data_IF_793431352945
#
_entry.id   IF_793431352945
#
_cell.length_a   1.000
_cell.length_b   1.000
_cell.length_c   1.000
_cell.angle_alpha   90.00
_cell.angle_beta   90.00
_cell.angle_gamma   90.00
#
_symmetry.space_group_name_H-M   'P 1'
#
loop_
_entity.id
_entity.type
_entity.pdbx_description
1 polymer ?
#
# COMPACT_ATOMS: atom_id res chain seq x y z
N UNK A 1 30.64 -5.55 8.31
CA UNK A 1 29.25 -6.28 8.68
C UNK A 1 29.72 -7.55 9.90
N UNK A 2 30.98 -8.36 9.56
CA UNK A 2 31.64 -9.11 10.46
C UNK A 2 32.33 -8.78 11.88
N UNK A 3 33.05 -7.80 11.42
CA UNK A 3 33.87 -7.45 12.77
C UNK A 3 32.71 -6.68 13.85
N UNK A 4 31.68 -6.18 12.62
CA UNK A 4 30.40 -5.35 13.89
C UNK A 4 29.95 -6.22 14.58
N UNK A 5 29.10 -7.62 13.99
CA UNK A 5 28.66 -8.30 14.71
C UNK A 5 29.44 -9.12 15.70
N UNK A 6 30.85 -9.44 15.42
CA UNK A 6 31.29 -9.55 16.71
C UNK A 6 31.60 -8.92 17.71
N UNK A 7 31.79 -7.46 17.49
CA UNK A 7 31.57 -6.55 18.80
C UNK A 7 29.84 -6.30 19.10
N UNK A 8 29.38 -7.56 18.81
CA UNK A 8 28.12 -7.47 19.85
C UNK A 8 26.86 -5.98 18.97
N UNK A 9 27.32 -5.82 17.30
CA UNK A 9 26.38 -4.84 17.15
C UNK A 9 24.95 -5.34 16.81
N UNK A 10 24.15 -4.94 17.33
CA UNK A 10 22.72 -5.18 17.28
C UNK A 10 22.32 -5.77 15.65
N UNK A 11 21.73 -6.60 15.36
CA UNK A 11 21.78 -7.00 13.82
C UNK A 11 20.26 -6.85 13.58
N UNK A 12 19.38 -6.52 14.59
CA UNK A 12 17.57 -6.58 14.02
C UNK A 12 17.33 -5.00 14.68
N UNK A 13 18.54 -4.37 14.53
CA UNK A 13 18.21 -2.48 14.43
C UNK A 13 17.62 -2.10 13.33
N UNK A 14 16.17 -1.88 13.85
CA UNK A 14 15.51 -1.45 12.53
C UNK A 14 15.86 0.03 12.59
N UNK A 15 15.49 0.85 11.16
CA UNK A 15 15.99 1.63 10.81
C UNK A 15 14.91 2.46 9.96
N UNK A 16 14.17 3.71 10.81
CA UNK A 16 12.74 4.26 9.87
C UNK A 16 11.72 2.94 9.39
N UNK A 17 11.66 2.60 10.70
CA UNK A 17 10.70 1.16 11.37
C UNK A 17 10.25 0.11 10.03
N UNK A 18 11.22 -0.07 8.96
CA UNK A 18 10.94 -0.77 7.82
C UNK A 18 12.67 -1.52 7.30
N UNK A 19 13.55 -0.75 7.83
CA UNK A 19 14.86 -1.16 7.05
C UNK A 19 15.93 -2.16 8.73
N UNK A 20 15.67 -3.40 8.38
CA UNK A 20 16.95 -4.44 9.32
C UNK A 20 17.83 -4.02 8.48
N UNK A 21 18.93 -4.93 8.96
CA UNK A 21 20.17 -5.00 8.20
C UNK A 21 19.75 -5.90 6.95
N UNK A 22 18.93 -6.58 7.69
CA UNK A 22 18.81 -8.15 6.90
C UNK A 22 18.36 -7.81 5.45
N UNK A 23 17.11 -7.13 5.45
CA UNK A 23 16.10 -5.68 4.04
C UNK A 23 16.95 -5.14 3.52
N UNK A 24 18.57 -4.35 4.20
CA UNK A 24 19.35 -3.99 3.54
C UNK A 24 20.23 -5.46 2.60
N UNK A 25 20.59 -6.24 3.09
CA UNK A 25 21.07 -7.04 2.83
C UNK A 25 20.39 -8.08 1.77
N UNK A 26 19.13 -8.17 1.11
CA UNK A 26 18.15 -8.75 0.37
C UNK A 26 18.32 -7.41 -0.70
N UNK A 27 18.05 -6.33 -0.29
CA UNK A 27 17.73 -5.41 -1.28
C UNK A 27 19.56 -5.27 -2.18
N UNK A 28 20.13 -5.32 -1.50
CA UNK A 28 21.57 -4.89 -2.06
C UNK A 28 22.62 -6.45 -2.84
N UNK A 29 21.06 -7.49 -3.00
CA UNK A 29 21.53 -8.83 -2.92
C UNK A 29 23.46 -9.85 -2.69
N UNK A 30 23.38 -9.33 -1.80
CA UNK A 30 24.58 -9.92 -0.91
C UNK A 30 24.16 -11.39 0.27
N UNK A 31 23.81 -12.52 -0.53
CA UNK A 31 23.70 -13.81 0.12
C UNK A 31 24.80 -13.93 1.36
N UNK A 32 25.97 -13.62 0.92
CA UNK A 32 26.90 -13.39 2.22
C UNK A 32 26.62 -12.92 3.27
N UNK A 33 26.43 -11.24 3.16
CA UNK A 33 25.98 -10.73 4.02
C UNK A 33 24.18 -11.31 5.19
N UNK A 34 23.71 -11.68 4.28
CA UNK A 34 21.97 -12.81 4.40
C UNK A 34 22.37 -13.50 5.50
N UNK A 35 23.45 -14.85 5.09
CA UNK A 35 24.32 -15.60 5.85
C UNK A 35 24.70 -15.48 6.49
N UNK A 36 25.67 -14.28 6.83
CA UNK A 36 26.08 -13.73 8.19
C UNK A 36 25.35 -13.12 9.13
N UNK A 37 24.14 -12.35 8.53
CA UNK A 37 23.49 -12.03 10.02
C UNK A 37 22.48 -13.43 10.29
N UNK A 38 21.69 -14.05 9.50
CA UNK A 38 20.94 -15.28 10.39
C UNK A 38 21.57 -15.77 11.14
N UNK A 39 23.31 -16.01 10.74
CA UNK A 39 23.91 -16.80 11.83
C UNK A 39 24.09 -15.82 13.27
N UNK A 40 23.77 -14.59 13.06
CA UNK A 40 23.96 -13.72 14.27
C UNK A 40 22.30 -14.03 14.58
N UNK A 41 22.01 -14.07 14.84
CA UNK A 41 20.13 -14.44 15.12
C UNK A 41 19.50 -13.43 14.23
N UNK A 42 19.11 -12.61 13.27
CA UNK A 42 19.09 -11.69 12.55
C UNK A 42 17.49 -12.39 12.78
N UNK A 43 16.39 -11.43 12.93
CA UNK A 43 14.72 -12.04 12.43
C UNK A 43 14.47 -12.04 10.90
N UNK A 44 13.73 -13.24 10.71
CA UNK A 44 13.42 -13.53 9.60
C UNK A 44 12.22 -13.41 9.08
N UNK A 45 11.09 -12.90 9.78
CA UNK A 45 10.15 -13.14 9.99
C UNK A 45 9.51 -11.27 9.05
N UNK A 46 10.38 -10.65 9.02
CA UNK A 46 10.73 -9.36 8.87
C UNK A 46 9.82 -8.12 9.95
N UNK A 47 9.73 -6.77 9.53
CA UNK A 47 9.39 -5.85 10.37
C UNK A 47 8.14 -4.94 9.58
N UNK A 48 7.04 -5.01 10.51
CA UNK A 48 5.81 -4.67 9.86
C UNK A 48 5.10 -5.24 8.28
N UNK A 49 5.02 -4.91 7.36
CA UNK A 49 4.17 -5.15 6.26
C UNK A 49 5.34 -5.60 4.93
N UNK A 50 6.37 -5.84 5.50
CA UNK A 50 7.50 -6.07 4.39
C UNK A 50 8.09 -7.45 4.94
N UNK A 51 8.22 -8.18 4.40
CA UNK A 51 9.03 -9.87 4.93
C UNK A 51 10.41 -9.66 4.02
N UNK A 52 11.31 -10.31 4.56
CA UNK A 52 12.34 -10.88 3.52
C UNK A 52 11.79 -12.00 2.55
N UNK A 53 10.91 -12.58 3.32
CA UNK A 53 11.09 -14.35 1.82
C UNK A 53 10.37 -12.71 0.75
N UNK A 54 9.23 -11.75 1.05
CA UNK A 54 8.55 -11.40 0.00
C UNK A 54 9.34 -10.27 -0.76
N UNK A 55 10.66 -9.87 -0.15
CA UNK A 55 11.46 -8.94 -0.74
C UNK A 55 12.65 -10.14 -1.98
N UNK A 56 12.81 -11.13 -1.44
CA UNK A 56 13.12 -12.65 -2.41
C UNK A 56 12.34 -12.76 -3.26
N UNK A 57 11.25 -12.80 -3.17
CA UNK A 57 10.23 -13.69 -4.17
C UNK A 57 9.95 -12.24 -5.20
N UNK A 58 9.93 -11.53 -4.80
CA UNK A 58 9.50 -9.98 -5.60
C UNK A 58 10.77 -9.88 -6.93
N UNK A 59 12.25 -10.09 -6.28
CA UNK A 59 13.48 -9.95 -6.58
C UNK A 59 13.93 -10.88 -7.31
N UNK A 60 13.28 -12.40 -7.30
CA UNK A 60 13.91 -13.72 -8.07
C UNK A 60 14.69 -14.17 -7.37
N UNK A 61 14.96 -13.62 -5.86
CA UNK A 61 16.61 -14.05 -5.38
C UNK A 61 15.97 -15.51 -5.04
N UNK A 62 16.31 -16.88 -5.65
CA UNK A 62 16.11 -18.04 -5.27
C UNK A 62 16.82 -18.75 -4.51
N UNK A 63 18.10 -18.05 -3.87
CA UNK A 63 19.38 -19.03 -3.10
C UNK A 63 18.52 -18.18 -2.20
N UNK A 64 18.81 -16.88 -2.09
CA UNK A 64 18.11 -16.19 -1.16
C UNK A 64 16.79 -16.35 0.21
N UNK A 65 15.82 -17.19 -1.14
CA UNK A 65 14.48 -17.49 -0.66
C UNK A 65 14.74 -18.81 0.33
N UNK A 66 15.66 -19.76 0.04
CA UNK A 66 15.37 -20.99 -0.15
C UNK A 66 16.23 -20.37 1.77
N UNK A 67 17.66 -20.03 1.46
CA UNK A 67 18.43 -19.58 2.87
C UNK A 67 17.21 -18.52 4.09
N UNK A 68 16.59 -18.05 3.72
CA UNK A 68 15.28 -17.97 4.77
C UNK A 68 14.54 -18.76 4.94
N UNK A 69 14.12 -19.52 4.02
CA UNK A 69 13.31 -20.49 4.74
C UNK A 69 13.88 -21.91 5.26
N UNK A 70 14.73 -21.74 4.70
CA UNK A 70 16.23 -22.73 5.87
C UNK A 70 16.20 -22.15 7.58
N UNK A 71 16.26 -20.72 7.31
CA UNK A 71 16.18 -20.16 8.56
C UNK A 71 14.67 -20.03 9.74
N UNK A 72 13.59 -20.73 8.78
CA UNK A 72 12.48 -20.88 9.53
C UNK A 72 11.79 -19.42 9.39
N UNK A 73 12.12 -18.59 8.66
CA UNK A 73 11.00 -17.78 7.79
C UNK A 73 9.49 -18.19 7.11
N UNK A 74 8.36 -18.13 7.53
CA UNK A 74 7.24 -18.35 6.88
C UNK A 74 6.61 -18.03 5.96
N UNK A 75 6.32 -18.91 4.56
CA UNK A 75 5.97 -18.51 3.17
C UNK A 75 4.37 -18.00 3.59
N UNK A 76 3.73 -18.67 4.77
CA UNK A 76 2.52 -17.65 4.25
C UNK A 76 2.37 -16.27 4.95
N UNK A 77 3.12 -15.42 5.66
CA UNK A 77 3.46 -14.18 5.88
C UNK A 77 3.35 -13.19 4.52
N UNK A 78 1.59 -13.13 4.02
CA UNK A 78 0.91 -12.36 3.50
C UNK A 78 1.42 -11.01 3.50
N UNK A 79 2.01 -10.12 3.00
CA UNK A 79 1.61 -8.70 2.51
C UNK A 79 0.94 -8.31 2.12
N UNK A 80 0.07 -7.12 2.42
CA UNK A 80 -1.01 -6.65 2.32
C UNK A 80 -1.42 -6.38 0.89
N UNK A 81 -0.19 -5.89 -0.08
CA UNK A 81 -0.13 -5.86 -0.87
C UNK A 81 -0.20 -7.56 -1.86
N UNK A 82 0.60 -7.92 -1.64
CA UNK A 82 0.63 -9.84 -2.21
C UNK A 82 -0.87 -9.99 -1.86
N UNK A 83 -1.40 -10.21 -0.90
CA UNK A 83 -2.61 -10.85 -1.07
C UNK A 83 -3.49 -9.77 -1.66
N UNK A 84 -3.95 -8.56 -1.91
CA UNK A 84 -4.37 -8.03 -2.78
C UNK A 84 -3.95 -8.63 -4.35
N UNK A 85 -2.66 -8.89 -4.63
CA UNK A 85 -2.57 -8.81 -6.16
C UNK A 85 -2.83 -10.59 -6.20
N UNK A 86 -3.22 -11.37 -5.60
CA UNK A 86 -3.30 -12.86 -5.36
C UNK A 86 -4.91 -13.17 -5.53
N UNK A 87 -5.75 -11.98 -5.19
CA UNK A 87 -7.44 -12.25 -4.78
C UNK A 87 -7.87 -12.52 -6.11
N UNK A 88 -8.76 -13.43 -6.17
CA UNK A 88 -9.78 -13.76 -7.31
C UNK A 88 -10.70 -12.52 -7.39
N UNK A 89 -11.52 -12.41 -8.32
CA UNK A 89 -12.44 -11.20 -8.97
C UNK A 89 -13.67 -11.29 -7.81
N UNK A 90 -14.04 -12.23 -7.32
CA UNK A 90 -15.18 -12.82 -6.27
C UNK A 90 -14.44 -11.96 -5.04
N UNK A 91 -13.19 -12.47 -4.29
CA UNK A 91 -12.91 -11.66 -3.38
C UNK A 91 -11.98 -10.14 -3.29
N UNK A 92 -12.07 -9.83 -4.45
CA UNK A 92 -11.54 -8.66 -4.95
C UNK A 92 -12.99 -7.51 -4.25
N UNK A 93 -13.95 -8.19 -4.72
CA UNK A 93 -15.12 -7.29 -4.73
C UNK A 93 -16.18 -7.27 -3.04
N UNK A 94 -15.66 -8.55 -2.47
CA UNK A 94 -15.87 -8.82 -0.95
C UNK A 94 -14.68 -7.77 -0.55
N UNK A 95 -13.35 -7.88 -0.47
CA UNK A 95 -12.91 -6.56 0.47
C UNK A 95 -13.35 -5.35 -0.22
N UNK A 96 -13.51 -5.16 -1.63
CA UNK A 96 -13.93 -3.57 -1.67
C UNK A 96 -15.03 -3.23 -1.12
N UNK A 97 -16.04 -4.14 -0.75
CA UNK A 97 -17.42 -3.67 0.23
C UNK A 97 -16.97 -3.25 1.16
N UNK A 98 -16.10 -4.59 1.87
CA UNK A 98 -15.17 -4.25 3.05
C UNK A 98 -14.77 -3.12 3.69
N UNK A 99 -14.09 -3.02 2.42
CA UNK A 99 -13.22 -1.34 3.11
C UNK A 99 -13.99 -0.47 2.70
N UNK A 100 -14.88 0.21 1.98
CA UNK A 100 -16.16 1.28 1.77
C UNK A 100 -16.56 1.23 3.16
N UNK A 101 -17.30 -0.21 3.51
CA UNK A 101 -18.27 0.11 5.23
C UNK A 101 -17.35 0.29 6.14
N UNK A 102 -15.69 0.25 6.24
CA UNK A 102 -14.41 0.37 6.88
C UNK A 102 -14.35 1.84 7.04
N UNK A 103 -14.54 2.56 5.93
CA UNK A 103 -14.15 3.95 5.62
C UNK A 103 -12.68 4.06 5.55
N UNK A 104 -12.10 2.96 4.99
CA UNK A 104 -10.73 2.54 4.82
C UNK A 104 -10.52 2.86 3.77
N UNK A 105 -10.59 4.31 3.06
CA UNK A 105 -10.22 4.91 1.61
C UNK A 105 -8.94 4.56 1.00
N UNK A 106 -7.78 4.16 2.27
CA UNK A 106 -6.85 3.73 1.42
C UNK A 106 -6.75 2.51 0.95
N UNK A 107 -7.22 1.68 1.13
CA UNK A 107 -6.88 -0.31 0.83
C UNK A 107 -8.06 -0.21 -0.23
N UNK A 108 -9.37 0.59 -0.03
CA UNK A 108 -10.17 0.92 -1.21
C UNK A 108 -9.86 0.80 -2.38
N UNK A 109 -8.92 2.15 -2.09
CA UNK A 109 -8.10 2.65 -3.82
C UNK A 109 -7.34 2.08 -4.19
N UNK A 110 -6.34 1.09 -3.22
CA UNK A 110 -5.55 0.00 -4.15
C UNK A 110 -6.31 -1.01 -4.85
N UNK A 111 -7.07 -1.30 -3.81
CA UNK A 111 -8.71 -2.73 -4.65
C UNK A 111 -8.99 -2.12 -5.90
N UNK A 112 -9.35 -1.22 -5.81
CA UNK A 112 -10.28 -0.62 -7.26
C UNK A 112 -9.27 -0.13 -8.12
N UNK A 113 -7.78 -0.29 -8.03
CA UNK A 113 -6.74 -0.11 -9.06
C UNK A 113 -7.04 -0.98 -9.33
N UNK A 114 -6.38 -2.42 -9.12
CA UNK A 114 -6.62 -3.23 -9.22
C UNK A 114 -7.55 -3.81 -10.23
N UNK A 115 -8.43 -4.03 -9.69
CA UNK A 115 -9.90 -3.86 -10.28
C UNK A 115 -10.12 -3.30 -11.41
N UNK A 116 -9.35 -2.15 -11.67
CA UNK A 116 -9.33 -1.67 -13.12
C UNK A 116 -8.40 -2.20 -14.00
N UNK A 117 -6.99 -2.55 -13.69
CA UNK A 117 -6.19 -3.09 -14.42
C UNK A 117 -6.51 -4.66 -15.01
N UNK A 118 -7.66 -4.86 -14.73
CA UNK A 118 -8.10 -6.56 -14.77
C UNK A 118 -9.26 -6.09 -15.68
N UNK A 119 -9.90 -5.03 -15.46
CA UNK A 119 -11.56 -4.52 -15.86
C UNK A 119 -11.56 -3.59 -16.76
N UNK A 120 -10.40 -3.00 -17.78
CA UNK A 120 -10.28 -1.80 -18.47
C UNK A 120 -12.01 -1.34 -18.31
N UNK A 121 -13.10 -1.78 -18.43
CA UNK A 121 -14.36 -1.39 -19.11
C UNK A 121 -15.19 -1.01 -18.01
N UNK A 122 -14.96 -1.77 -16.98
CA UNK A 122 -16.07 -0.79 -15.58
C UNK A 122 -15.77 0.40 -15.35
N UNK A 123 -16.43 1.88 -16.16
CA UNK A 123 -16.49 2.92 -15.30
C UNK A 123 -17.34 2.91 -13.56
N UNK A 124 -17.93 2.00 -13.68
CA UNK A 124 -18.41 2.20 -11.76
C UNK A 124 -17.09 1.56 -10.64
N UNK A 125 -16.09 1.26 -11.30
CA UNK A 125 -15.03 1.25 -10.46
C UNK A 125 -14.17 2.48 -10.39
N UNK A 126 -13.56 3.44 -11.18
CA UNK A 126 -13.34 4.76 -11.36
C UNK A 126 -13.94 5.61 -10.84
N UNK A 127 -15.96 5.36 -10.76
CA UNK A 127 -16.40 6.72 -10.38
C UNK A 127 -16.67 6.05 -8.28
N UNK A 128 -15.79 4.93 -8.41
CA UNK A 128 -16.26 4.88 -6.77
C UNK A 128 -14.97 5.14 -6.49
N UNK A 129 -13.85 4.93 -6.70
CA UNK A 129 -12.07 5.54 -6.47
C UNK A 129 -12.23 6.61 -6.44
N UNK A 130 -12.63 7.18 -7.34
CA UNK A 130 -12.87 8.83 -7.44
C UNK A 130 -13.13 9.38 -6.26
N UNK A 131 -14.59 9.00 -5.90
CA UNK A 131 -14.99 9.39 -4.47
C UNK A 131 -13.86 9.12 -3.59
N UNK A 132 -13.55 7.82 -3.08
CA UNK A 132 -12.39 7.58 -2.38
C UNK A 132 -11.12 8.29 -2.40
N UNK A 133 -10.47 9.10 -3.71
CA UNK A 133 -9.37 9.85 -3.21
C UNK A 133 -10.02 11.07 -2.93
N UNK A 134 -11.71 11.92 -3.02
CA UNK A 134 -12.33 12.94 -2.72
C UNK A 134 -12.07 13.17 -1.50
N UNK A 135 -12.34 11.75 -0.26
CA UNK A 135 -12.44 11.40 0.97
C UNK A 135 -11.42 11.52 1.54
N UNK A 136 -9.98 11.22 0.86
CA UNK A 136 -9.02 11.38 1.23
C UNK A 136 -8.10 12.84 0.82
N UNK A 137 -8.89 13.58 0.24
CA UNK A 137 -8.27 15.52 -0.38
C UNK A 137 -7.44 14.77 -1.45
N UNK A 138 -7.23 14.22 -2.26
CA UNK A 138 -6.56 13.67 -3.43
C UNK A 138 -7.29 13.93 -4.69
N UNK A 139 -7.53 15.32 -5.02
CA UNK A 139 -8.08 16.02 -5.47
C UNK A 139 -8.13 15.75 -7.22
N UNK A 140 -6.74 15.48 -7.43
CA UNK A 140 -6.04 15.45 -8.82
C UNK A 140 -6.53 14.18 -9.21
N UNK A 141 -6.29 13.01 -8.49
CA UNK A 141 -6.38 11.58 -8.80
C UNK A 141 -7.84 11.59 -8.50
N UNK A 142 -8.46 12.03 -8.24
CA UNK A 142 -10.21 12.08 -8.80
C UNK A 142 -10.81 12.90 -9.33
N UNK A 143 -10.26 13.63 -10.22
CA UNK A 143 -10.21 14.57 -11.61
C UNK A 143 -9.99 13.20 -12.50
N UNK A 144 -8.98 12.48 -12.53
CA UNK A 144 -8.26 11.74 -13.36
C UNK A 144 -9.34 10.85 -13.79
N UNK A 145 -9.86 9.96 -12.57
CA UNK A 145 -10.99 8.67 -12.63
C UNK A 145 -12.18 9.65 -13.22
N UNK A 146 -12.67 10.86 -12.82
CA UNK A 146 -13.84 11.58 -13.58
C UNK A 146 -14.16 11.73 -14.70
N UNK A 147 -12.45 12.26 -15.53
CA UNK A 147 -12.15 12.21 -16.50
C UNK A 147 -12.05 10.91 -17.68
N UNK A 148 -12.40 10.00 -16.84
CA UNK A 148 -11.79 8.24 -17.28
C UNK A 148 -13.43 7.88 -17.49
N UNK A 149 -14.24 8.25 -16.56
CA UNK A 149 -15.72 7.54 -16.46
C UNK A 149 -16.22 8.75 -17.70
N UNK A 150 -16.41 9.97 -17.82
CA UNK A 150 -16.90 10.75 -18.86
C UNK A 150 -16.19 10.14 -20.38
N UNK A 151 -14.98 9.85 -20.73
CA UNK A 151 -14.39 9.06 -21.73
C UNK A 151 -15.15 7.65 -22.33
N UNK A 152 -15.37 6.76 -20.79
CA UNK A 152 -15.71 5.36 -20.90
C UNK A 152 -17.54 5.43 -21.39
N UNK A 153 -18.03 6.57 -20.34
CA UNK A 153 -19.36 6.51 -20.90
C UNK A 153 -20.20 8.08 -20.96
N UNK A 154 -20.02 8.66 -22.60
CA UNK A 154 -20.64 9.90 -22.40
C UNK A 154 -22.02 10.08 -22.42
N UNK A 155 -22.11 11.10 -21.52
CA UNK A 155 -23.56 11.38 -21.19
C UNK A 155 -23.74 11.62 -19.38
N UNK A 156 -23.01 10.28 -18.75
CA UNK A 156 -22.83 9.60 -17.59
C UNK A 156 -23.31 11.10 -16.57
N UNK A 157 -24.58 11.41 -16.00
CA UNK A 157 -25.19 12.20 -14.82
C UNK A 157 -24.35 12.17 -13.89
N UNK A 158 -23.11 11.29 -13.61
CA UNK A 158 -22.82 10.93 -11.99
C UNK A 158 -21.42 11.33 -12.12
N UNK A 159 -20.78 11.00 -13.43
CA UNK A 159 -19.40 11.77 -13.76
C UNK A 159 -19.02 13.03 -13.99
N UNK A 160 -20.30 13.28 -14.41
CA UNK A 160 -20.40 15.21 -14.52
C UNK A 160 -20.42 15.84 -13.25
N UNK A 161 -20.92 15.00 -12.45
CA UNK A 161 -21.38 15.42 -10.85
C UNK A 161 -20.27 14.86 -10.18
N UNK A 162 -19.26 13.82 -10.34
CA UNK A 162 -18.30 13.91 -9.58
C UNK A 162 -17.01 14.96 -9.97
N UNK A 163 -17.04 15.71 -11.53
CA UNK A 163 -16.22 16.32 -12.25
C UNK A 163 -16.47 17.77 -11.53
N UNK A 164 -17.45 17.97 -11.35
CA UNK A 164 -18.04 19.21 -10.73
C UNK A 164 -17.43 19.35 -8.98
N UNK A 165 -18.00 18.48 -7.99
CA UNK A 165 -17.72 17.89 -6.76
C UNK A 165 -15.99 18.25 -6.48
N UNK A 166 -14.94 17.55 -7.48
CA UNK A 166 -13.76 17.68 -7.82
C UNK A 166 -13.05 18.91 -7.93
N UNK A 167 -13.72 19.76 -8.95
CA UNK A 167 -13.63 21.15 -9.42
C UNK A 167 -13.57 21.60 -8.25
N UNK A 168 -14.65 21.38 -7.33
CA UNK A 168 -15.16 22.52 -6.23
C UNK A 168 -13.59 22.03 -5.06
N UNK A 169 -13.72 21.25 -4.93
CA UNK A 169 -12.71 20.37 -3.75
C UNK A 169 -10.97 21.45 -3.76
N UNK A 170 -10.54 20.93 -5.27
CA UNK A 170 -9.43 21.94 -6.03
C UNK A 170 -9.44 23.61 -6.14
N UNK A 171 -10.74 24.05 -6.50
CA UNK A 171 -10.31 25.30 -6.28
C UNK A 171 -10.79 25.78 -4.66
N UNK A 172 -11.39 25.19 -3.67
CA UNK A 172 -11.21 25.58 -2.42
C UNK A 172 -9.84 25.32 -1.29
N UNK A 173 -8.92 24.19 -2.35
CA UNK A 173 -7.66 23.79 -1.61
C UNK A 173 -6.71 25.61 -1.94
N UNK A 174 -6.62 25.82 -3.38
CA UNK A 174 -6.03 27.23 -3.84
C UNK A 174 -6.09 28.48 -3.75
N UNK A 175 -7.30 28.57 -2.30
CA UNK A 175 -7.35 29.81 -1.56
C UNK A 175 -7.98 29.86 -0.67
N UNK A 176 -6.83 29.76 0.71
CA UNK A 176 -6.33 29.65 1.57
C UNK A 176 -7.30 30.92 2.72
N UNK A 177 -7.77 31.82 2.07
CA UNK A 177 -8.26 32.99 2.59
C UNK A 177 -9.61 33.52 2.68
N UNK A 178 -10.71 32.40 2.21
CA UNK A 178 -11.88 32.55 2.60
C UNK A 178 -12.55 31.80 3.39
N UNK A 179 -12.77 32.03 5.15
CA UNK A 179 -12.67 30.50 5.64
C UNK A 179 -14.11 30.49 5.61
N UNK A 180 -14.42 29.21 5.86
CA UNK A 180 -16.47 28.70 6.26
C UNK A 180 -15.32 27.46 6.43
N UNK A 181 -15.62 26.29 8.06
CA UNK A 181 -16.05 25.89 8.56
C UNK A 181 -15.63 24.41 8.20
N UNK A 182 -14.28 23.71 8.57
CA UNK A 182 -13.90 22.70 8.47
C UNK A 182 -14.79 21.50 9.06
N UNK A 183 -15.40 20.28 8.37
CA UNK A 183 -15.58 19.36 9.39
C UNK A 183 -14.96 18.66 9.97
N UNK A 184 -15.09 18.62 11.33
CA UNK A 184 -14.01 18.00 12.35
C UNK A 184 -13.49 16.80 12.02
N UNK A 185 -12.15 17.23 12.16
CA UNK A 185 -10.74 15.78 12.52
C UNK A 185 -11.37 15.18 13.37
N UNK A 186 -12.09 14.00 13.66
CA UNK A 186 -11.99 13.02 14.67
C UNK A 186 -10.18 12.82 15.11
N UNK A 187 -10.06 13.30 16.34
CA UNK A 187 -8.85 12.76 17.07
C UNK A 187 -9.18 12.15 18.07
N UNK A 188 -8.97 10.45 17.60
CA UNK A 188 -9.06 9.86 18.69
C UNK A 188 -6.95 9.85 18.88
N UNK A 189 -7.03 11.03 20.31
CA UNK A 189 -5.78 10.48 21.18
C UNK A 189 -6.56 10.38 22.38
N UNK A 190 -6.70 9.03 23.24
CA UNK A 190 -6.79 8.54 24.73
C UNK A 190 -5.96 7.86 25.03
N UNK A 191 -4.92 7.74 25.48
CA UNK A 191 -3.92 7.08 26.36
C UNK A 191 -4.74 7.49 27.72
N UNK A 192 -4.49 5.89 28.57
CA UNK A 192 -4.75 6.09 30.05
C UNK A 192 -3.31 5.47 29.94
#
# INVERSE_FOLDING_TARGET
>A
MKILLDHHADCNKVFNTAYSPLIVALNVGSLKCVKLLIKAGAEVKGVGTVTPLTIAANNGLTDFYKCLLEAGADPDVRNDDDSMNTMNPADLKLEESKANKRNDYATAVKLYSMAADRCLDDATLYSTRSLCWLKMGEGDQALMDAGICKMKRLGWVKACYLQGSVQILLLTACSPGLGWIQPRRGSHHSQE
#
